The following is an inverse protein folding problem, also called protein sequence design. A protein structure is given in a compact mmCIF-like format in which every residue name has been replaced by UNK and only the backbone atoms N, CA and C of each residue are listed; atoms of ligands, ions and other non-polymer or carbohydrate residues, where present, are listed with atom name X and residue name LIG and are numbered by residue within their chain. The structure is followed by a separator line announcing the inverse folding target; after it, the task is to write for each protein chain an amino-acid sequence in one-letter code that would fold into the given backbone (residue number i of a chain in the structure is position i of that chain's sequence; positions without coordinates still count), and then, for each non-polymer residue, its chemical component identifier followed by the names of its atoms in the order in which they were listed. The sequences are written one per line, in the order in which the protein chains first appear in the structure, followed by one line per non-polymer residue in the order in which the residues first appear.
data_IF_833213593040
#
_entry.id   IF_833213593040
#
_cell.length_a   1.000
_cell.length_b   1.000
_cell.length_c   1.000
_cell.angle_alpha   90.00
_cell.angle_beta   90.00
_cell.angle_gamma   90.00
#
_symmetry.space_group_name_H-M   'P 1'
#
loop_
_entity.id
_entity.type
_entity.pdbx_description
1 polymer ?
#
# COMPACT_ATOMS: atom_id res chain seq x y z
N UNK A 1 19.67 -12.52 -6.88
CA UNK A 1 19.97 -11.30 -7.17
C UNK A 1 18.90 -10.86 -8.88
N UNK A 2 19.55 -10.77 -9.55
CA UNK A 2 19.07 -11.07 -11.12
C UNK A 2 17.52 -11.31 -11.15
N UNK A 3 17.36 -12.35 -11.16
CA UNK A 3 15.69 -13.26 -11.11
C UNK A 3 14.85 -12.09 -9.64
N UNK A 4 15.63 -11.87 -8.92
CA UNK A 4 14.81 -11.40 -7.75
C UNK A 4 14.37 -9.41 -8.68
N UNK A 5 15.01 -8.98 -9.45
CA UNK A 5 15.06 -7.67 -9.67
C UNK A 5 14.44 -7.63 -11.10
N UNK A 6 14.34 -8.50 -11.89
CA UNK A 6 13.56 -8.64 -13.14
C UNK A 6 12.21 -9.06 -12.81
N UNK A 7 11.70 -9.55 -11.99
CA UNK A 7 10.58 -10.01 -11.10
C UNK A 7 10.19 -9.13 -10.82
N UNK A 8 11.07 -8.07 -10.06
CA UNK A 8 10.17 -7.14 -9.05
C UNK A 8 9.81 -5.68 -9.91
N UNK A 9 10.93 -5.48 -11.33
CA UNK A 9 10.33 -4.42 -12.28
C UNK A 9 9.08 -5.02 -13.39
N UNK A 10 9.45 -6.46 -13.41
CA UNK A 10 8.00 -6.80 -14.17
C UNK A 10 7.27 -6.62 -13.53
N UNK A 11 6.80 -7.08 -12.59
CA UNK A 11 5.41 -7.01 -11.73
C UNK A 11 5.08 -5.40 -11.59
N UNK A 12 6.02 -4.47 -11.04
CA UNK A 12 6.12 -3.33 -11.40
C UNK A 12 5.55 -2.52 -12.39
N UNK A 13 5.80 -3.44 -13.57
CA UNK A 13 4.96 -2.67 -15.02
C UNK A 13 3.94 -2.88 -14.70
N UNK A 14 3.59 -4.04 -14.54
CA UNK A 14 2.14 -4.49 -14.83
C UNK A 14 1.50 -3.80 -14.16
N UNK A 15 1.72 -3.75 -13.09
CA UNK A 15 0.77 -3.10 -11.67
C UNK A 15 0.81 -1.87 -12.23
N UNK A 16 1.19 -1.02 -12.89
CA UNK A 16 1.08 0.50 -13.22
C UNK A 16 0.26 0.38 -14.53
N UNK A 17 0.28 -1.01 -15.61
CA UNK A 17 -1.11 -0.75 -16.47
C UNK A 17 -2.30 -1.21 -15.99
N UNK A 18 -2.35 -2.27 -14.99
CA UNK A 18 -3.64 -2.49 -14.50
C UNK A 18 -4.37 -1.35 -13.66
N UNK A 19 -3.83 -0.93 -13.00
CA UNK A 19 -4.68 -0.05 -12.20
C UNK A 19 -5.45 1.30 -13.19
N UNK A 20 -5.03 1.47 -14.46
CA UNK A 20 -6.10 2.31 -15.15
C UNK A 20 -6.92 1.47 -15.69
N UNK A 21 -6.48 0.48 -16.22
CA UNK A 21 -7.00 -0.67 -16.80
C UNK A 21 -8.04 -1.44 -15.86
N UNK A 22 -8.54 -1.34 -14.57
CA UNK A 22 -8.84 -1.67 -13.57
C UNK A 22 -10.32 -0.13 -13.87
N UNK A 23 -9.69 0.70 -13.84
CA UNK A 23 -10.20 2.05 -13.38
C UNK A 23 -11.45 2.42 -14.21
N UNK A 24 -10.78 1.68 -15.70
CA UNK A 24 -12.00 1.60 -16.69
C UNK A 24 -13.09 0.79 -16.57
N UNK A 25 -12.90 -0.21 -16.26
CA UNK A 25 -13.75 -0.86 -16.24
C UNK A 25 -15.02 -0.50 -15.04
N UNK A 26 -16.30 -1.37 -15.61
CA UNK A 26 -17.42 -0.94 -14.76
C UNK A 26 -17.05 -1.43 -13.02
N UNK A 27 -17.24 -0.53 -12.61
CA UNK A 27 -17.14 -0.62 -11.00
C UNK A 27 -17.81 -1.82 -10.34
N UNK A 28 -17.37 -2.31 -9.59
CA UNK A 28 -17.99 -3.39 -9.03
C UNK A 28 -17.97 -5.17 -9.87
N UNK A 29 -18.34 -4.80 -10.95
CA UNK A 29 -18.23 -5.70 -12.31
C UNK A 29 -17.08 -6.96 -12.02
N UNK A 30 -17.84 -7.84 -12.38
CA UNK A 30 -16.20 -9.20 -13.05
C UNK A 30 -15.06 -8.35 -13.33
N UNK A 31 -14.80 -8.11 -14.07
CA UNK A 31 -14.16 -7.29 -14.80
C UNK A 31 -12.87 -6.82 -13.84
N UNK A 32 -13.37 -5.45 -13.07
CA UNK A 32 -12.76 -4.82 -11.89
C UNK A 32 -12.53 -5.44 -11.10
N UNK A 33 -12.84 -6.48 -10.52
CA UNK A 33 -12.45 -7.50 -9.32
C UNK A 33 -11.47 -8.12 -9.34
N UNK A 34 -11.47 -8.94 -11.27
CA UNK A 34 -10.86 -9.74 -11.60
C UNK A 34 -9.41 -8.73 -11.81
N UNK A 35 -9.10 -7.60 -12.64
CA UNK A 35 -8.09 -6.61 -12.64
C UNK A 35 -7.63 -6.00 -11.09
N UNK A 36 -8.61 -5.93 -10.03
CA UNK A 36 -8.12 -5.17 -8.86
C UNK A 36 -7.26 -6.30 -7.89
N UNK A 37 -7.82 -7.53 -8.19
CA UNK A 37 -7.04 -8.83 -7.39
C UNK A 37 -5.81 -8.82 -8.32
N UNK A 38 -5.24 -8.80 -9.87
CA UNK A 38 -4.45 -8.95 -10.11
C UNK A 38 -3.56 -7.90 -9.76
N UNK A 39 -3.67 -6.73 -9.65
CA UNK A 39 -2.99 -5.67 -9.34
C UNK A 39 -2.50 -5.74 -7.70
N UNK A 40 -3.30 -6.38 -6.83
CA UNK A 40 -3.32 -6.62 -5.28
C UNK A 40 -2.08 -7.43 -5.37
N UNK A 41 -2.14 -8.67 -6.24
CA UNK A 41 -0.80 -9.82 -6.14
C UNK A 41 0.55 -8.91 -7.34
N UNK A 42 0.11 -8.33 -7.92
CA UNK A 42 1.19 -7.25 -8.35
C UNK A 42 2.22 -6.83 -7.55
N UNK A 43 1.28 -5.61 -6.73
CA UNK A 43 2.04 -5.06 -5.47
C UNK A 43 2.42 -6.21 -4.09
N UNK A 44 1.55 -6.80 -4.31
CA UNK A 44 2.01 -7.75 -3.01
C UNK A 44 3.41 -8.67 -3.34
N UNK A 45 3.80 -9.37 -4.75
CA UNK A 45 4.99 -9.81 -5.23
C UNK A 45 6.00 -8.65 -5.36
N UNK A 46 5.90 -7.18 -5.36
CA UNK A 46 6.45 -5.87 -5.54
C UNK A 46 6.81 -5.89 -4.23
N UNK A 47 6.29 -5.72 -3.16
CA UNK A 47 7.02 -5.46 -2.01
C UNK A 47 7.87 -6.89 -1.32
N UNK A 48 7.22 -8.06 -1.60
CA UNK A 48 7.95 -9.09 -0.78
C UNK A 48 9.38 -8.97 -1.53
N UNK A 49 9.53 -8.78 -2.80
CA UNK A 49 10.66 -8.92 -3.34
C UNK A 49 11.40 -7.45 -3.23
N UNK A 50 11.40 -6.79 -3.03
CA UNK A 50 12.06 -5.07 -2.61
C UNK A 50 12.19 -5.17 -1.41
N UNK A 51 11.77 -6.10 0.10
CA UNK A 51 12.67 -6.36 1.24
C UNK A 51 13.40 -6.83 1.20
N UNK A 52 14.14 -8.12 0.80
CA UNK A 52 15.21 -8.63 0.57
C UNK A 52 16.29 -7.94 -0.18
N UNK A 53 15.66 -7.35 -1.08
CA UNK A 53 17.19 -6.31 -2.11
C UNK A 53 17.38 -5.21 -1.31
N UNK A 54 16.32 -4.34 -0.22
CA UNK A 54 16.88 -3.73 0.23
C UNK A 54 17.71 -3.52 1.59
N UNK A 55 17.94 -4.52 2.42
CA UNK A 55 18.93 -5.28 3.38
C UNK A 55 20.33 -5.49 2.42
N UNK A 56 20.23 -5.32 1.18
CA UNK A 56 22.12 -5.74 0.73
C UNK A 56 22.34 -3.96 -0.25
N UNK A 57 21.04 -3.45 -0.42
CA UNK A 57 21.48 -1.94 -0.97
C UNK A 57 21.22 -0.71 -0.30
N UNK A 58 21.26 0.80 -0.52
CA UNK A 58 20.85 1.65 -0.07
C UNK A 58 19.16 2.14 -1.13
N UNK A 59 18.39 1.50 -1.09
CA UNK A 59 17.15 0.83 -1.77
C UNK A 59 16.28 0.73 -0.63
N UNK A 60 16.60 1.04 0.56
CA UNK A 60 15.50 0.95 1.74
C UNK A 60 14.53 2.11 1.55
N UNK A 61 14.48 2.81 1.30
CA UNK A 61 13.48 3.74 0.92
C UNK A 61 12.16 3.62 -0.12
N UNK A 62 12.95 2.87 -1.37
CA UNK A 62 11.77 2.00 -2.35
C UNK A 62 10.95 0.87 -1.69
N UNK A 63 11.87 0.12 -1.02
CA UNK A 63 11.40 -0.96 -0.37
C UNK A 63 10.20 -0.48 0.86
N UNK A 64 10.69 0.69 1.44
CA UNK A 64 9.04 0.83 2.47
C UNK A 64 7.94 1.32 1.86
N UNK A 65 8.27 2.55 0.93
CA UNK A 65 7.48 2.71 -0.33
C UNK A 65 6.58 1.78 -0.38
N UNK A 66 7.35 0.72 -1.38
CA UNK A 66 6.40 -0.56 -1.67
C UNK A 66 5.54 -1.29 -0.64
N UNK A 67 6.00 -1.68 0.64
CA UNK A 67 5.06 -1.68 1.74
C UNK A 67 3.88 -1.27 1.78
N UNK A 68 3.88 0.57 1.82
CA UNK A 68 3.01 0.99 2.18
C UNK A 68 1.81 1.11 0.95
N UNK A 69 2.23 1.05 -0.23
CA UNK A 69 1.55 0.83 -1.62
C UNK A 69 0.83 -0.34 -1.38
N UNK A 70 1.35 -1.58 -1.22
CA UNK A 70 1.37 -2.82 -1.25
C UNK A 70 -0.29 -2.93 -0.22
N UNK A 71 0.13 -2.24 1.32
CA UNK A 71 -0.83 -2.84 2.65
C UNK A 71 -2.31 -1.63 2.13
N UNK A 72 -1.77 -0.41 1.75
CA UNK A 72 -2.93 0.47 0.95
C UNK A 72 -3.71 -0.63 0.10
N UNK A 73 -3.01 -1.11 -0.97
CA UNK A 73 -4.08 -1.94 -1.94
C UNK A 73 -4.78 -3.42 -1.06
N UNK A 74 -4.35 -3.71 -0.34
CA UNK A 74 -4.92 -4.31 0.65
C UNK A 74 -5.56 -4.84 1.51
N UNK A 75 -5.36 -3.57 2.36
CA UNK A 75 -7.06 -2.43 2.68
C UNK A 75 -7.90 -2.32 2.25
N UNK A 76 -7.47 -1.87 1.03
CA UNK A 76 -8.67 -1.48 -0.08
C UNK A 76 -9.24 -2.76 -0.53
N UNK A 77 -8.53 -3.76 -0.99
CA UNK A 77 -9.77 -5.36 -0.95
C UNK A 77 -10.44 -5.49 0.38
N UNK A 78 -9.67 -5.85 1.34
CA UNK A 78 -10.22 -6.22 2.31
C UNK A 78 -11.50 -5.09 3.12
N UNK A 79 -11.73 -3.92 2.94
CA UNK A 79 -12.65 -2.79 3.21
C UNK A 79 -13.78 -3.72 3.20
N UNK A 80 -13.88 -4.06 1.73
CA UNK A 80 -15.11 -5.05 1.08
C UNK A 80 -15.65 -6.04 2.09
N UNK A 81 -14.89 -6.83 2.67
CA UNK A 81 -15.15 -7.56 3.37
C UNK A 81 -15.55 -7.19 5.01
N UNK A 82 -14.66 -6.22 5.47
CA UNK A 82 -15.19 -5.36 7.19
C UNK A 82 -16.18 -4.27 6.59
N UNK A 83 -17.06 -4.42 5.12
CA UNK A 83 -18.47 -3.69 5.57
C UNK A 83 -19.44 -3.75 6.46
N UNK A 84 -19.11 -5.68 6.77
CA UNK A 84 -20.05 -5.87 8.29
C UNK A 84 -19.80 -5.70 9.30
N UNK A 85 -18.87 -5.04 9.69
CA UNK A 85 -18.20 -4.26 10.96
C UNK A 85 -19.45 -3.67 11.19
N UNK A 86 -20.14 -2.99 10.61
CA UNK A 86 -21.32 -1.76 11.39
C UNK A 86 -22.40 -2.76 11.68
N UNK A 87 -22.49 -4.45 11.42
CA UNK A 87 -23.22 -5.11 11.32
C UNK A 87 -22.83 -6.38 12.96
N UNK A 88 -21.82 -5.10 13.33
CA UNK A 88 -21.06 -6.85 14.32
C UNK A 88 -19.91 -7.63 14.33
N UNK A 89 -19.42 -7.30 12.57
CA UNK A 89 -18.47 -8.41 12.70
C UNK A 89 -17.23 -7.58 13.25
N UNK A 90 -15.86 -8.49 12.96
CA UNK A 90 -14.12 -8.28 13.77
C UNK A 90 -13.47 -8.41 12.44
N UNK A 91 -12.35 -7.41 12.58
CA UNK A 91 -11.32 -7.70 11.56
C UNK A 91 -10.60 -8.98 12.14
N UNK A 92 -9.87 -9.97 11.31
CA UNK A 92 -9.16 -11.04 11.16
C UNK A 92 -7.92 -10.53 11.36
N UNK A 93 -6.81 -11.43 11.93
CA UNK A 93 -6.14 -11.12 12.41
C UNK A 93 -4.48 -11.06 11.44
N UNK A 94 -5.16 -11.02 10.53
CA UNK A 94 -4.37 -10.64 9.12
C UNK A 94 -4.13 -9.44 8.59
N UNK A 95 -5.34 -8.79 9.46
CA UNK A 95 -5.87 -7.27 9.06
C UNK A 95 -5.11 -6.85 9.95
N UNK A 96 -5.07 -7.40 10.88
CA UNK A 96 -3.72 -6.47 12.15
C UNK A 96 -2.64 -6.39 12.05
N UNK A 97 -1.87 -8.17 11.71
CA UNK A 97 -0.48 -8.41 11.09
C UNK A 97 -0.44 -7.35 10.56
N UNK A 98 -0.94 -7.15 9.18
CA UNK A 98 -0.70 -6.26 7.73
C UNK A 98 -0.35 -5.09 8.23
N UNK A 99 -1.69 -4.73 9.58
CA UNK A 99 -1.88 -3.10 9.65
C UNK A 99 -0.30 -2.82 10.61
N UNK A 100 -0.11 -3.73 11.81
CA UNK A 100 0.98 -3.28 12.16
C UNK A 100 2.45 -3.25 11.66
N UNK A 101 2.48 -4.38 10.82
CA UNK A 101 3.41 -4.51 9.66
C UNK A 101 3.83 -2.81 8.99
N UNK A 102 3.01 -2.59 8.45
CA UNK A 102 2.88 -1.27 7.27
C UNK A 102 2.57 -0.15 8.71
N UNK A 103 2.50 0.04 9.64
CA UNK A 103 2.37 0.91 10.62
C UNK A 103 4.11 1.24 11.05
N UNK A 104 4.65 -0.07 11.04
CA UNK A 104 6.39 0.10 11.46
C UNK A 104 6.89 0.66 9.98
N UNK A 105 6.43 0.32 9.09
CA UNK A 105 7.21 0.67 7.60
C UNK A 105 6.82 2.15 7.59
N UNK A 106 6.12 2.55 7.72
CA UNK A 106 5.41 4.15 7.74
C UNK A 106 6.46 4.64 8.50
N UNK A 107 6.43 4.64 10.07
CA UNK A 107 6.98 5.05 11.05
C UNK A 107 8.36 4.78 10.73
N UNK A 108 9.30 3.71 10.68
CA UNK A 108 10.31 3.80 9.57
C UNK A 108 10.39 5.07 8.23
N UNK A 109 10.22 5.10 7.35
CA UNK A 109 9.87 5.79 6.61
C UNK A 109 10.16 7.12 6.99
N UNK A 110 9.51 7.51 7.83
CA UNK A 110 9.53 9.16 8.63
C UNK A 110 10.62 9.22 9.27
N UNK A 111 10.80 8.21 10.34
CA UNK A 111 12.08 8.47 11.07
C UNK A 111 13.61 8.55 10.30
N UNK A 112 13.32 7.79 8.66
CA UNK A 112 14.40 7.76 7.80
C UNK A 112 14.53 8.91 7.54
N UNK A 113 13.04 9.93 6.92
CA UNK A 113 13.64 11.07 6.28
C UNK A 113 14.15 11.97 7.16
N UNK A 114 13.44 11.91 8.25
CA UNK A 114 14.00 13.35 9.34
C UNK A 114 15.43 13.00 9.88
N UNK A 115 16.04 11.76 10.30
CA UNK A 115 17.47 11.23 11.25
C UNK A 115 18.46 10.80 9.98
N UNK A 116 18.28 10.05 8.77
CA UNK A 116 19.27 9.85 7.71
C UNK A 116 18.53 10.33 6.65
N UNK A 117 18.71 11.47 6.11
CA UNK A 117 18.30 12.63 4.57
C UNK A 117 19.39 11.58 3.81
N UNK A 118 20.55 11.57 3.85
CA UNK A 118 21.31 10.26 3.16
C UNK A 118 20.92 9.17 2.35
N UNK A 119 20.11 8.32 3.22
CA UNK A 119 19.27 7.08 3.18
C UNK A 119 18.41 7.01 2.17
N UNK A 120 17.86 8.37 2.24
CA UNK A 120 16.34 8.21 1.53
C UNK A 120 16.48 9.27 0.27
N UNK A 121 17.99 8.78 -0.46
CA UNK A 121 18.09 9.44 -1.95
C UNK A 121 17.48 10.87 -2.59
N UNK A 122 18.08 11.97 -1.03
CA UNK A 122 17.46 13.04 -0.99
C UNK A 122 16.03 13.58 -1.10
N UNK A 123 15.46 12.19 -1.33
CA UNK A 123 14.11 12.79 -0.75
C UNK A 123 13.00 12.68 0.13
N UNK A 124 13.56 13.89 1.31
CA UNK A 124 13.30 13.90 2.25
C UNK A 124 11.73 14.42 3.18
N UNK A 125 11.64 15.09 1.92
CA UNK A 125 10.08 15.51 1.84
C UNK A 125 9.12 14.34 1.49
N UNK A 126 9.72 13.65 0.28
CA UNK A 126 8.48 12.75 -0.08
C UNK A 126 8.35 11.58 0.70
N UNK A 127 9.52 11.39 1.55
CA UNK A 127 9.62 9.86 2.89
C UNK A 127 8.70 10.19 3.78
N UNK A 128 8.86 11.56 4.27
CA UNK A 128 8.13 12.30 5.85
C UNK A 128 7.05 12.13 5.06
N UNK A 129 6.36 12.55 4.13
CA UNK A 129 4.70 13.12 3.43
C UNK A 129 4.32 11.76 3.60
N UNK A 130 5.29 10.57 2.12
CA UNK A 130 4.45 9.25 2.28
C UNK A 130 4.51 8.29 3.47
N UNK A 131 5.23 8.37 4.28
CA UNK A 131 5.24 7.94 5.44
C UNK A 131 3.95 8.50 6.72
N UNK A 132 4.10 9.67 6.89
CA UNK A 132 3.22 9.97 7.41
C UNK A 132 1.60 10.21 6.92
N UNK A 133 1.16 9.76 5.58
CA UNK A 133 -0.01 9.21 5.26
C UNK A 133 -0.34 7.77 5.44
N UNK A 134 0.52 7.22 5.03
CA UNK A 134 0.92 5.41 5.43
C UNK A 134 0.57 5.38 7.20
N UNK A 135 1.02 6.06 7.88
CA UNK A 135 1.33 5.86 9.50
C UNK A 135 -0.53 6.31 9.94
N UNK A 136 -1.25 7.56 9.19
CA UNK A 136 -2.20 7.94 9.76
C UNK A 136 -3.18 7.04 8.75
N UNK A 137 -3.01 6.35 7.66
CA UNK A 137 -3.60 5.48 6.91
C UNK A 137 -4.02 4.27 7.61
N UNK A 138 -2.84 3.62 7.92
CA UNK A 138 -3.05 2.60 8.71
C UNK A 138 -3.15 2.83 10.10
N UNK A 139 -3.39 3.44 11.10
CA UNK A 139 -3.52 4.07 12.29
C UNK A 139 -5.35 4.04 12.05
N UNK A 140 -5.91 4.61 11.79
CA UNK A 140 -7.36 4.42 11.02
C UNK A 140 -8.24 3.58 10.74
N UNK A 141 -6.59 2.82 10.44
CA UNK A 141 -7.91 0.94 9.99
C UNK A 141 -7.66 0.45 11.43
N UNK A 142 -6.83 0.75 11.87
CA UNK A 142 -6.66 -0.12 13.45
C UNK A 142 -7.37 0.76 14.60
N UNK A 143 -7.88 1.83 14.21
CA UNK A 143 -8.66 2.81 14.88
C UNK A 143 -10.19 2.06 14.39
N UNK A 144 -10.52 1.95 13.23
CA UNK A 144 -11.53 1.61 12.78
C UNK A 144 -11.84 -0.61 13.22
N UNK A 145 -11.08 -1.16 13.18
CA UNK A 145 -11.16 -1.98 13.76
C UNK A 145 -11.68 -2.30 15.20
N UNK A 146 -10.81 -1.61 16.32
CA UNK A 146 -10.95 -1.01 17.58
C UNK A 146 -13.22 -0.65 18.43
N UNK A 147 -13.06 0.46 16.79
CA UNK A 147 -14.37 1.40 17.18
C UNK A 147 -14.74 1.18 15.55
N UNK A 148 -16.19 0.42 15.79
CA UNK A 148 -16.81 0.29 14.31
C UNK A 148 -17.49 1.05 13.87
N UNK A 149 -17.29 1.69 12.56
CA UNK A 149 -18.00 2.53 11.81
C UNK A 149 -19.31 2.71 11.81
N UNK A 150 -19.76 4.21 12.29
CA UNK A 150 -21.44 4.14 12.76
C UNK A 150 -21.80 4.13 10.89
N UNK A 151 -21.38 5.39 9.90
CA UNK A 151 -21.55 5.04 8.56
C UNK A 151 -21.58 4.09 7.67
N UNK A 152 -22.83 3.70 7.09
CA UNK A 152 -22.95 2.38 6.01
C UNK A 152 -21.96 2.47 5.29
N UNK A 153 -21.79 3.46 4.54
CA UNK A 153 -20.97 3.67 3.47
C UNK A 153 -19.56 4.11 3.46
N UNK A 154 -19.15 3.89 4.71
CA UNK A 154 -17.35 3.97 4.77
C UNK A 154 -16.35 3.09 3.59
N UNK A 155 -16.82 1.24 3.42
CA UNK A 155 -16.31 1.04 2.72
C UNK A 155 -16.16 1.58 1.27
N UNK A 156 -16.79 2.07 0.73
CA UNK A 156 -16.85 2.61 -0.31
C UNK A 156 -15.67 3.89 -0.59
N UNK A 157 -15.55 4.61 0.31
CA UNK A 157 -14.81 5.68 0.35
C UNK A 157 -13.44 5.40 0.50
N UNK A 158 -13.77 4.21 1.50
CA UNK A 158 -12.04 3.70 2.48
C UNK A 158 -11.36 2.71 0.91
N UNK A 159 -12.49 2.31 0.13
CA UNK A 159 -12.00 1.13 -0.96
C UNK A 159 -11.13 2.15 -1.49
N UNK A 160 -11.80 3.44 -2.53
CA UNK A 160 -11.50 4.39 -3.46
C UNK A 160 -10.51 5.07 -2.47
N UNK A 161 -10.29 5.51 -1.62
CA UNK A 161 -9.23 6.10 -1.03
C UNK A 161 -7.70 5.53 -0.95
N UNK A 162 -7.82 4.15 -0.36
CA UNK A 162 -6.80 3.45 -0.65
C UNK A 162 -6.00 2.75 -1.67
N UNK A 163 -7.00 2.69 -2.80
CA UNK A 163 -6.26 1.89 -4.28
C UNK A 163 -6.01 3.31 -5.02
N UNK A 164 -6.47 4.50 -4.59
CA UNK A 164 -5.70 5.90 -5.73
C UNK A 164 -4.01 5.70 -4.46
N UNK A 165 -4.52 6.30 -3.05
CA UNK A 165 -3.08 6.18 -2.51
C UNK A 165 -2.20 5.13 -2.53
N UNK A 166 -2.55 3.75 -3.00
CA UNK A 166 -1.77 2.56 -3.17
C UNK A 166 -1.04 3.08 -4.89
N UNK A 167 -1.94 3.32 -5.83
CA UNK A 167 -1.34 3.72 -6.86
C UNK A 167 -0.34 4.99 -6.76
N UNK A 168 -0.69 6.03 -6.22
CA UNK A 168 0.00 7.49 -5.95
C UNK A 168 1.52 6.56 -5.17
N UNK A 169 1.31 6.40 -4.28
CA UNK A 169 2.67 5.72 -3.67
C UNK A 169 3.65 5.05 -4.55
N UNK A 170 2.78 4.23 -5.08
CA UNK A 170 3.88 3.16 -6.53
C UNK A 170 4.51 4.09 -7.47
N UNK A 171 3.75 4.94 -8.16
CA UNK A 171 4.02 6.36 -9.30
C UNK A 171 4.99 6.98 -8.69
N UNK A 172 5.03 7.27 -7.33
CA UNK A 172 6.29 8.29 -6.38
C UNK A 172 7.38 7.52 -6.74
N UNK A 173 7.25 5.98 -6.55
CA UNK A 173 8.80 5.31 -6.10
C UNK A 173 9.37 4.96 -7.65
N UNK A 174 8.06 4.59 -8.71
CA UNK A 174 8.52 4.49 -10.01
C UNK A 174 9.54 5.32 -10.47
N UNK A 175 9.00 6.93 -10.14
CA UNK A 175 9.76 8.52 -10.89
C UNK A 175 10.68 9.10 -9.71
N UNK A 176 11.84 8.56 -9.47
CA UNK A 176 12.48 9.29 -8.44
C UNK A 176 13.33 10.31 -9.19
N UNK A 177 12.62 11.29 -9.76
CA UNK A 177 13.39 12.63 -10.11
C UNK A 177 12.94 13.53 -10.32
N UNK A 178 11.77 14.09 -8.85
CA UNK A 178 11.80 15.66 -9.48
C UNK A 178 12.75 15.99 -7.57
#
# INVERSE_FOLDING_TARGET
MKVFLVVHVTAGMVSFVLAPVALATAKGGKQHRRWGLVYLYAMGLVSCTALPMAFLRPVLFLALVSMISAYLAFSGYRVLKLKDLVRGGSAQPVDWLTACIAFIASASLVAMGWFRPSAVQRMQVVAIVLGSFGMRGTASDMWLFLWKPIEKMFWWYSHLAKFIGSYVAAWTAFRPSL
#
